data_IF_526788104674
#
_entry.id   IF_526788104674
#
_cell.length_a   1.000
_cell.length_b   1.000
_cell.length_c   1.000
_cell.angle_alpha   90.00
_cell.angle_beta   90.00
_cell.angle_gamma   90.00
#
_symmetry.space_group_name_H-M   'P 1'
#
loop_
_entity.id
_entity.type
_entity.pdbx_description
1 polymer ?
#
# COMPACT_ATOMS: atom_id res chain seq x y z
N UNK A 1 -0.12 24.27 -3.24
CA UNK A 1 -1.50 23.87 -2.22
C UNK A 1 -1.45 22.49 -2.00
N UNK A 2 -1.25 22.44 -0.51
CA UNK A 2 -1.51 21.15 -0.36
C UNK A 2 -3.04 20.52 -0.54
N UNK A 3 -2.84 19.31 -1.39
CA UNK A 3 -4.18 18.85 -1.54
C UNK A 3 -5.11 18.25 -0.41
N UNK A 4 -6.08 18.62 -0.06
CA UNK A 4 -6.58 18.48 0.79
C UNK A 4 -7.72 16.86 0.21
N UNK A 5 -7.60 15.80 0.66
CA UNK A 5 -8.39 15.01 0.42
C UNK A 5 -10.03 15.53 0.79
N UNK A 6 -10.86 16.25 0.12
CA UNK A 6 -12.16 16.71 0.98
C UNK A 6 -13.13 15.66 0.81
N UNK A 7 -12.86 14.28 0.35
CA UNK A 7 -14.19 13.24 0.79
C UNK A 7 -14.31 12.87 2.10
N UNK A 8 -15.21 12.47 2.84
CA UNK A 8 -15.60 12.28 3.89
C UNK A 8 -16.60 10.97 3.90
N UNK A 9 -15.68 9.69 3.83
CA UNK A 9 -16.44 8.51 4.28
C UNK A 9 -16.93 8.24 6.00
N UNK A 10 -17.94 8.18 6.38
CA UNK A 10 -18.15 8.39 7.84
C UNK A 10 -18.37 6.80 8.52
N UNK A 11 -18.34 5.92 7.66
CA UNK A 11 -18.38 4.72 8.06
C UNK A 11 -16.66 4.36 8.48
N UNK A 12 -16.02 4.78 7.81
CA UNK A 12 -14.57 4.69 8.21
C UNK A 12 -14.37 5.16 9.74
N UNK A 13 -14.79 5.63 10.65
CA UNK A 13 -14.93 6.43 11.39
C UNK A 13 -14.41 5.09 12.41
N UNK A 14 -13.66 5.10 13.43
CA UNK A 14 -13.71 3.70 14.82
C UNK A 14 -12.87 2.56 13.99
N UNK A 15 -13.10 2.64 12.20
CA UNK A 15 -12.52 1.29 12.20
C UNK A 15 -11.19 1.30 12.35
N UNK A 16 -10.90 -0.32 12.50
CA UNK A 16 -9.16 -0.67 12.97
C UNK A 16 -8.19 -0.77 11.66
N UNK A 17 -7.39 -0.08 11.00
CA UNK A 17 -7.07 -0.21 10.27
C UNK A 17 -5.41 -0.67 10.74
N UNK A 18 -4.58 -0.98 9.51
CA UNK A 18 -3.35 -1.60 9.76
C UNK A 18 -2.45 -1.41 7.80
N UNK A 19 -1.50 -0.09 8.26
CA UNK A 19 -0.81 -0.57 7.02
C UNK A 19 0.63 -0.70 6.91
N UNK A 20 0.53 -1.34 6.35
CA UNK A 20 2.19 -1.33 5.86
C UNK A 20 3.21 -0.53 5.25
N UNK A 21 4.49 -0.12 5.94
CA UNK A 21 5.40 0.36 5.01
C UNK A 21 4.64 1.47 5.02
N UNK A 22 4.20 2.20 6.47
CA UNK A 22 3.44 3.42 6.68
C UNK A 22 4.37 4.70 7.10
N UNK A 23 5.65 4.35 7.21
CA UNK A 23 6.29 5.67 7.81
C UNK A 23 6.96 6.88 7.30
N UNK A 24 6.44 6.39 5.57
CA UNK A 24 6.68 7.47 4.86
C UNK A 24 6.41 7.04 3.22
N UNK A 25 6.69 7.87 1.99
CA UNK A 25 6.19 7.97 0.92
C UNK A 25 4.29 8.23 0.69
N UNK A 26 4.31 6.90 -0.03
CA UNK A 26 2.85 6.83 -0.17
C UNK A 26 1.89 6.42 0.97
N UNK A 27 2.96 5.50 1.72
CA UNK A 27 2.08 4.65 3.28
C UNK A 27 1.94 6.05 4.66
N UNK A 28 2.52 6.57 4.43
CA UNK A 28 2.31 8.00 5.25
C UNK A 28 1.63 8.96 4.84
N UNK A 29 0.23 9.16 3.75
CA UNK A 29 -0.41 9.87 3.11
C UNK A 29 -1.50 8.95 3.65
N UNK A 30 -1.56 7.64 3.16
CA UNK A 30 -2.64 6.80 3.33
C UNK A 30 -2.69 6.87 4.97
N UNK A 31 -1.50 6.73 6.08
CA UNK A 31 -1.99 6.45 7.43
C UNK A 31 -2.46 8.14 7.78
N UNK A 32 -2.24 9.25 7.21
CA UNK A 32 -3.12 10.22 7.26
C UNK A 32 -4.14 10.73 7.19
N UNK A 33 -4.31 9.81 5.93
CA UNK A 33 -5.79 10.03 5.37
C UNK A 33 -6.87 9.16 5.73
N UNK A 34 -6.86 8.02 6.10
CA UNK A 34 -7.41 7.25 7.37
C UNK A 34 -6.93 7.75 9.19
N UNK A 35 -6.55 8.58 9.57
CA UNK A 35 -6.68 9.15 10.67
C UNK A 35 -7.48 10.32 10.68
N UNK A 36 -7.35 11.19 10.05
CA UNK A 36 -8.12 12.54 9.56
C UNK A 36 -9.82 11.68 9.32
N UNK A 37 -9.81 10.55 8.85
CA UNK A 37 -11.19 9.83 8.35
C UNK A 37 -11.72 9.49 10.30
N UNK A 38 -11.19 9.59 11.57
CA UNK A 38 -11.33 9.22 12.62
C UNK A 38 -11.40 7.81 12.69
N UNK A 39 -10.37 6.98 11.78
CA UNK A 39 -10.00 5.93 12.21
C UNK A 39 -9.18 5.34 13.02
N UNK A 40 -8.68 4.20 13.46
CA UNK A 40 -8.09 3.82 14.48
C UNK A 40 -6.67 3.14 13.69
N UNK A 41 -5.72 4.12 13.51
CA UNK A 41 -4.39 3.22 12.53
C UNK A 41 -3.41 2.51 13.36
N UNK A 42 -2.86 1.73 13.02
CA UNK A 42 -1.82 0.87 13.48
C UNK A 42 -0.77 1.18 12.13
N UNK A 43 0.01 1.63 11.85
CA UNK A 43 1.15 1.24 10.89
C UNK A 43 2.54 0.84 11.21
N UNK A 44 2.83 -0.23 10.60
CA UNK A 44 4.29 -1.33 10.82
C UNK A 44 5.40 -0.64 9.39
N UNK A 45 6.47 -0.18 10.01
CA UNK A 45 7.98 0.25 9.23
C UNK A 45 8.89 -0.72 10.24
N UNK A 46 10.50 -0.07 9.77
CA UNK A 46 11.12 -0.65 9.64
C UNK A 46 12.22 0.96 9.77
N UNK A 47 11.70 2.03 9.09
CA UNK A 47 12.15 3.44 8.99
C UNK A 47 11.68 4.42 10.45
N UNK A 48 12.31 3.84 11.69
CA UNK A 48 11.79 4.62 12.68
C UNK A 48 11.80 5.69 12.67
N UNK A 49 13.32 6.61 12.40
CA UNK A 49 12.92 8.31 12.49
C UNK A 49 11.51 8.79 11.54
N UNK A 50 11.71 8.47 10.35
CA UNK A 50 10.13 8.68 9.49
C UNK A 50 8.69 8.48 10.02
N UNK A 51 9.24 7.14 10.62
CA UNK A 51 7.62 7.05 11.32
C UNK A 51 7.49 7.50 12.71
N UNK A 52 7.99 7.64 13.68
CA UNK A 52 8.25 8.91 15.05
C UNK A 52 7.59 10.02 14.84
N UNK A 53 8.51 10.59 13.43
CA UNK A 53 7.91 12.18 13.50
C UNK A 53 6.45 12.20 12.80
N UNK A 54 6.39 10.93 11.60
CA UNK A 54 4.55 10.80 11.08
C UNK A 54 3.69 11.03 12.67
N UNK A 55 4.33 10.30 13.47
CA UNK A 55 3.43 9.71 14.65
C UNK A 55 3.15 11.48 15.32
N UNK A 56 4.15 12.17 15.90
CA UNK A 56 3.81 13.10 16.20
C UNK A 56 3.81 14.39 15.48
N UNK A 57 3.73 14.54 13.90
CA UNK A 57 2.82 15.59 13.68
C UNK A 57 1.21 15.33 13.78
N UNK A 58 0.91 14.19 13.60
CA UNK A 58 -0.32 13.65 13.77
C UNK A 58 -1.41 13.10 15.35
N UNK A 59 -0.18 13.52 16.36
CA UNK A 59 -0.23 13.46 18.06
C UNK A 59 -1.62 14.45 17.71
N UNK A 60 -1.77 15.39 16.68
CA UNK A 60 -2.92 16.81 17.49
C UNK A 60 -4.49 16.10 17.42
N UNK A 61 -4.59 14.98 16.43
CA UNK A 61 -5.74 14.07 15.91
C UNK A 61 -6.51 13.64 16.95
N UNK A 62 -7.86 13.71 17.35
CA UNK A 62 -8.93 13.23 18.37
C UNK A 62 -8.44 11.22 18.03
N UNK A 63 -7.82 10.55 17.04
CA UNK A 63 -7.53 9.37 17.51
C UNK A 63 -5.93 9.39 16.27
N UNK A 64 -5.26 9.40 17.05
CA UNK A 64 -3.86 9.47 16.34
C UNK A 64 -3.78 8.36 15.87
N UNK A 65 -2.32 7.96 14.79
CA UNK A 65 -2.19 6.90 14.45
C UNK A 65 -0.99 6.42 15.45
N UNK A 66 -0.57 5.14 15.60
CA UNK A 66 0.55 4.36 16.37
C UNK A 66 1.14 3.64 15.39
N UNK A 67 2.26 3.84 15.54
CA UNK A 67 3.88 3.44 14.78
C UNK A 67 3.75 1.57 15.43
N UNK A 68 4.50 0.80 14.78
CA UNK A 68 4.77 -0.25 15.20
C UNK A 68 5.84 -0.52 14.63
N UNK A 69 7.37 -1.04 15.27
CA UNK A 69 8.55 -1.17 14.27
C UNK A 69 8.11 -2.96 13.98
N UNK A 70 8.22 -2.89 12.92
CA UNK A 70 7.77 -4.31 12.17
C UNK A 70 8.80 -4.47 10.87
N UNK A 71 10.07 -5.44 10.97
CA UNK A 71 10.37 -5.88 9.44
C UNK A 71 9.54 -7.19 9.44
N UNK A 72 8.75 -6.80 8.17
CA UNK A 72 7.90 -7.76 7.27
C UNK A 72 8.20 -8.86 7.06
N UNK A 73 9.59 -8.69 7.38
CA UNK A 73 10.68 -10.13 6.14
C UNK A 73 10.85 -11.40 7.47
N UNK A 74 10.60 -10.80 8.39
CA UNK A 74 10.36 -11.47 9.83
C UNK A 74 8.76 -11.78 10.15
N UNK A 75 8.32 -13.71 9.30
CA UNK A 75 6.92 -13.76 9.76
C UNK A 75 6.80 -14.01 10.91
N UNK A 76 7.41 -14.41 11.95
CA UNK A 76 7.08 -14.71 13.70
C UNK A 76 6.60 -13.20 13.97
N UNK A 77 7.75 -12.44 13.37
CA UNK A 77 6.97 -10.99 14.24
C UNK A 77 5.91 -10.29 13.48
N UNK A 78 5.42 -10.39 12.63
CA UNK A 78 4.22 -9.98 11.73
C UNK A 78 3.46 -10.57 12.58
N UNK A 79 3.25 -12.31 12.73
CA UNK A 79 2.45 -13.15 13.44
C UNK A 79 2.07 -12.73 15.09
N UNK A 80 3.38 -12.27 15.69
CA UNK A 80 3.17 -11.51 17.32
C UNK A 80 2.03 -10.30 17.13
N UNK A 81 2.93 -9.34 16.15
CA UNK A 81 2.14 -7.67 15.85
C UNK A 81 0.68 -8.08 14.87
N UNK A 82 0.50 -8.92 14.37
CA UNK A 82 -1.17 -8.91 13.83
C UNK A 82 -1.74 -9.34 15.35
N UNK A 83 -1.49 -10.59 16.26
CA UNK A 83 -1.75 -10.85 17.48
C UNK A 83 -2.31 -10.30 18.24
N UNK A 84 -1.06 -8.97 18.74
CA UNK A 84 -1.80 -8.02 19.74
C UNK A 84 -2.48 -7.17 19.21
N UNK A 85 -2.52 -6.88 17.67
CA UNK A 85 -3.41 -5.74 17.31
C UNK A 85 -4.43 -5.60 16.82
N UNK A 86 -5.32 -7.11 17.02
CA UNK A 86 -6.49 -7.91 16.41
C UNK A 86 -7.41 -7.63 17.14
N UNK A 87 -8.66 -7.41 16.41
CA UNK A 87 -9.11 -7.62 15.13
C UNK A 87 -8.89 -6.27 14.32
N UNK A 88 -8.97 -6.56 13.30
CA UNK A 88 -8.41 -5.63 12.24
C UNK A 88 -9.58 -5.74 11.06
N UNK A 89 -9.94 -4.38 10.97
CA UNK A 89 -11.30 -4.09 9.60
C UNK A 89 -10.79 -3.81 8.38
N UNK A 90 -9.86 -3.58 8.29
CA UNK A 90 -9.28 -3.08 7.02
C UNK A 90 -7.69 -3.22 6.88
N UNK A 91 -6.68 -3.79 6.33
CA UNK A 91 -6.20 -4.25 5.61
C UNK A 91 -4.87 -3.40 4.25
N UNK A 92 -3.68 -2.75 4.75
CA UNK A 92 -3.22 -1.88 3.66
C UNK A 92 -1.76 -2.84 3.05
N UNK A 93 -1.16 -3.23 2.57
CA UNK A 93 -0.80 -4.05 2.34
C UNK A 93 0.28 -2.76 1.12
N UNK A 94 0.95 -2.39 1.78
CA UNK A 94 1.78 -0.91 0.98
C UNK A 94 3.21 -1.56 1.16
N UNK A 95 3.61 -1.98 2.24
CA UNK A 95 5.26 -2.01 2.22
C UNK A 95 6.27 -2.11 0.82
N UNK A 96 6.90 -1.98 0.17
CA UNK A 96 8.02 -2.41 -0.81
C UNK A 96 9.07 -1.89 -0.78
N UNK A 97 10.31 -2.23 -1.84
CA UNK A 97 11.43 -1.36 -1.97
C UNK A 97 11.68 -2.07 -3.57
N UNK A 98 11.99 -0.94 -4.18
CA UNK A 98 12.04 -1.01 -5.48
C UNK A 98 13.44 -0.46 -5.89
N UNK A 99 14.38 -1.67 -5.19
CA UNK A 99 15.95 -1.33 -5.72
C UNK A 99 16.19 -2.15 -6.69
N UNK A 100 16.82 -1.12 -7.66
CA UNK A 100 17.11 -1.77 -8.88
C UNK A 100 18.55 -2.46 -8.88
N UNK A 101 18.43 -3.61 -9.88
CA UNK A 101 19.43 -4.47 -10.47
C UNK A 101 19.85 -4.68 -11.76
N UNK A 102 21.07 -5.20 -12.13
CA UNK A 102 20.86 -5.97 -13.03
C UNK A 102 21.19 -7.12 -13.09
N UNK A 103 20.35 -8.48 -14.22
CA UNK A 103 20.12 -9.29 -14.03
C UNK A 103 21.23 -10.39 -13.77
N UNK A 104 22.22 -9.90 -14.40
CA UNK A 104 24.15 -10.63 -13.86
C UNK A 104 24.16 -10.46 -12.61
N UNK A 105 23.93 -9.61 -12.20
CA UNK A 105 24.07 -8.98 -10.45
C UNK A 105 23.07 -10.07 -9.22
N UNK A 106 21.97 -10.91 -9.84
CA UNK A 106 21.03 -11.16 -8.75
C UNK A 106 22.01 -12.87 -7.98
N UNK A 107 22.06 -12.60 -6.92
CA UNK A 107 22.03 -13.73 -6.09
C UNK A 107 20.92 -14.67 -5.60
N UNK A 108 20.94 -15.77 -5.46
CA UNK A 108 19.61 -16.66 -4.83
C UNK A 108 19.34 -16.03 -3.62
N UNK A 109 20.49 -15.48 -2.57
CA UNK A 109 19.84 -14.82 -1.26
C UNK A 109 19.34 -13.06 -1.64
N UNK A 110 19.69 -12.54 -2.62
CA UNK A 110 19.20 -11.28 -3.35
C UNK A 110 17.65 -11.61 -3.39
N UNK A 111 17.43 -12.43 -4.59
CA UNK A 111 16.22 -13.11 -5.08
C UNK A 111 15.07 -13.29 -4.06
N UNK A 112 15.86 -13.80 -2.94
CA UNK A 112 14.54 -14.51 -1.44
C UNK A 112 14.48 -13.23 -0.95
N UNK A 113 15.45 -12.46 -0.47
CA UNK A 113 15.58 -11.32 -0.08
C UNK A 113 14.37 -10.19 -0.56
N UNK A 114 14.36 -10.07 -1.92
CA UNK A 114 13.20 -9.31 -3.07
C UNK A 114 12.03 -9.71 -2.62
N UNK A 115 11.75 -11.36 -2.95
CA UNK A 115 10.21 -12.02 -2.76
C UNK A 115 10.06 -11.28 -1.12
N UNK A 116 11.05 -11.46 -0.31
CA UNK A 116 10.33 -11.60 0.93
C UNK A 116 9.95 -10.25 1.33
N UNK A 117 10.43 -8.77 0.94
CA UNK A 117 10.30 -7.36 1.15
C UNK A 117 8.63 -7.57 0.13
N UNK A 118 8.85 -7.85 -1.29
CA UNK A 118 7.97 -7.27 -2.15
C UNK A 118 6.31 -8.04 -2.14
N UNK A 119 6.75 -9.45 -1.57
CA UNK A 119 5.55 -10.07 -1.89
C UNK A 119 4.69 -11.20 -0.60
N UNK A 120 6.19 -11.32 -0.52
CA UNK A 120 5.60 -12.79 0.49
C UNK A 120 4.71 -12.34 1.91
N UNK A 121 4.92 -11.13 2.35
CA UNK A 121 4.65 -10.37 3.81
C UNK A 121 2.50 -10.02 3.67
N UNK A 122 2.76 -10.26 2.06
CA UNK A 122 1.43 -9.50 1.29
C UNK A 122 0.37 -10.51 2.20
N UNK A 123 0.65 -11.71 2.04
CA UNK A 123 0.23 -13.21 2.15
C UNK A 123 -0.03 -13.37 3.30
N UNK A 124 1.03 -12.90 3.81
CA UNK A 124 1.03 -13.39 5.27
C UNK A 124 0.04 -12.48 6.23
N UNK A 125 0.08 -11.49 5.74
CA UNK A 125 -0.45 -10.29 7.02
C UNK A 125 -2.10 -10.38 6.42
N UNK A 126 -2.33 -10.69 5.63
CA UNK A 126 -3.67 -11.55 4.92
C UNK A 126 -3.78 -12.25 5.68
N UNK A 127 -2.99 -13.67 5.26
CA UNK A 127 -3.63 -14.79 6.75
C UNK A 127 -4.08 -14.25 8.13
N UNK A 128 -3.11 -13.28 8.76
CA UNK A 128 -3.04 -12.92 9.97
C UNK A 128 -4.32 -12.21 10.21
N UNK A 129 -5.26 -11.47 9.53
CA UNK A 129 -6.12 -10.65 9.74
C UNK A 129 -7.21 -11.46 9.11
N UNK A 130 -7.42 -12.54 8.60
CA UNK A 130 -8.47 -13.08 8.17
C UNK A 130 -9.44 -14.07 9.24
N UNK A 131 -9.10 -14.50 9.81
CA UNK A 131 -9.79 -14.88 10.97
C UNK A 131 -10.81 -14.15 12.31
N UNK A 132 -9.88 -12.86 12.43
CA UNK A 132 -10.95 -11.76 13.30
C UNK A 132 -11.93 -11.08 12.18
N UNK A 133 -11.65 -11.06 11.12
CA UNK A 133 -12.53 -10.58 9.87
C UNK A 133 -13.66 -11.31 9.41
N UNK A 134 -13.55 -12.81 9.37
CA UNK A 134 -14.67 -13.70 9.58
C UNK A 134 -15.42 -13.62 10.80
N UNK A 135 -14.80 -13.88 11.84
CA UNK A 135 -15.38 -13.31 13.23
C UNK A 135 -16.70 -12.53 13.46
N UNK A 136 -16.24 -10.86 12.48
CA UNK A 136 -16.51 -10.05 12.34
C UNK A 136 -17.44 -9.50 11.24
N UNK A 137 -17.51 -10.62 10.28
CA UNK A 137 -18.70 -10.77 9.35
C UNK A 137 -18.60 -10.11 8.38
N UNK A 138 -16.74 -9.42 8.19
CA UNK A 138 -16.14 -9.05 7.31
C UNK A 138 -14.73 -8.25 7.37
N UNK A 139 -14.48 -7.38 6.28
CA UNK A 139 -13.38 -6.64 5.81
C UNK A 139 -13.13 -6.26 4.67
N UNK A 140 -11.80 -5.74 4.55
CA UNK A 140 -10.86 -4.96 3.51
C UNK A 140 -9.84 -5.15 3.56
N UNK A 141 -8.91 -6.06 2.58
CA UNK A 141 -7.74 -6.15 2.00
C UNK A 141 -7.64 -5.24 1.19
N UNK A 142 -6.18 -4.55 0.90
CA UNK A 142 -5.55 -3.68 -0.11
C UNK A 142 -4.24 -4.01 -0.75
N UNK A 143 -3.87 -4.60 -1.44
CA UNK A 143 -3.01 -4.58 -1.95
C UNK A 143 -2.20 -4.10 -2.94
N UNK A 144 -0.65 -3.21 -2.61
CA UNK A 144 -0.80 -2.23 -3.83
C UNK A 144 0.66 -3.01 -4.40
N UNK A 145 0.07 -2.87 -5.89
CA UNK A 145 0.83 -2.95 -7.24
C UNK A 145 1.44 -2.38 -7.37
N UNK A 146 1.99 -2.20 -8.98
CA UNK A 146 2.68 -1.19 -9.41
C UNK A 146 2.53 -0.87 -11.03
N UNK A 147 3.01 0.32 -11.78
CA UNK A 147 2.85 0.12 -13.15
C UNK A 147 3.81 -0.22 -13.57
N UNK A 148 4.86 -0.63 -12.77
CA UNK A 148 6.14 -0.79 -13.66
C UNK A 148 6.41 -2.02 -14.44
N UNK A 149 5.61 -2.98 -13.87
CA UNK A 149 5.46 -4.95 -14.87
C UNK A 149 4.42 -4.04 -15.92
N UNK A 150 3.62 -3.32 -15.84
CA UNK A 150 2.67 -3.12 -17.23
C UNK A 150 3.53 -2.36 -18.72
N UNK A 151 4.67 -1.30 -17.68
CA UNK A 151 5.47 -0.61 -18.56
C UNK A 151 6.82 -1.15 -18.79
N UNK A 152 7.06 -2.64 -18.26
CA UNK A 152 8.32 -3.10 -18.35
C UNK A 152 9.46 -2.34 -18.35
N UNK A 153 9.51 -2.02 -17.43
CA UNK A 153 10.50 -0.73 -16.76
C UNK A 153 11.67 -1.30 -16.49
N UNK A 154 13.30 -1.56 -16.89
CA UNK A 154 14.44 -1.32 -16.79
C UNK A 154 14.83 -1.41 -15.38
N UNK A 155 15.70 -2.65 -15.39
CA UNK A 155 16.68 -3.23 -13.83
C UNK A 155 15.31 -2.91 -12.71
N UNK A 156 14.85 -3.74 -13.35
CA UNK A 156 13.27 -4.23 -12.02
C UNK A 156 12.79 -4.94 -11.43
N UNK A 157 13.70 -6.55 -12.86
CA UNK A 157 12.68 -7.59 -12.78
C UNK A 157 12.19 -8.20 -11.51
N UNK A 158 12.99 -8.07 -10.56
CA UNK A 158 12.57 -8.94 -9.08
C UNK A 158 10.93 -8.42 -9.00
N UNK A 159 11.40 -6.94 -8.37
CA UNK A 159 9.79 -6.39 -8.38
C UNK A 159 9.18 -6.27 -9.19
N UNK A 160 9.28 -6.23 -10.74
CA UNK A 160 8.02 -6.34 -11.36
C UNK A 160 7.15 -7.61 -11.44
N UNK A 161 8.43 -8.67 -10.88
CA UNK A 161 8.05 -10.07 -10.01
C UNK A 161 6.77 -9.89 -9.27
N UNK A 162 7.11 -9.69 -8.44
CA UNK A 162 6.43 -9.68 -7.47
C UNK A 162 4.95 -8.52 -7.29
N UNK A 163 5.07 -7.56 -8.61
CA UNK A 163 4.39 -6.59 -8.35
C UNK A 163 2.85 -7.02 -9.26
N UNK A 164 3.42 -8.20 -9.81
CA UNK A 164 2.51 -9.17 -10.78
C UNK A 164 1.91 -10.23 -10.40
N UNK A 165 2.98 -11.01 -9.56
CA UNK A 165 1.97 -11.90 -8.29
C UNK A 165 1.29 -11.26 -7.71
N UNK A 166 1.07 -9.99 -7.05
CA UNK A 166 0.23 -9.33 -6.29
C UNK A 166 -1.07 -9.35 -6.68
N UNK A 167 -0.95 -8.72 -7.93
CA UNK A 167 -2.24 -8.65 -8.94
C UNK A 167 -3.21 -10.32 -9.08
N UNK A 168 -2.23 -11.32 -9.42
CA UNK A 168 -2.88 -12.79 -8.92
C UNK A 168 -3.61 -12.89 -7.91
N UNK A 169 -2.59 -13.23 -7.09
CA UNK A 169 -2.77 -12.77 -5.44
C UNK A 169 -3.85 -12.33 -5.25
N UNK A 170 -4.23 -11.17 -5.18
CA UNK A 170 -5.38 -10.36 -5.25
C UNK A 170 -6.52 -11.18 -5.92
N UNK A 171 -6.34 -11.38 -7.04
CA UNK A 171 -7.72 -12.13 -7.34
C UNK A 171 -7.74 -13.63 -6.49
N UNK A 172 -7.07 -14.65 -6.35
CA UNK A 172 -6.81 -15.48 -5.38
C UNK A 172 -7.97 -15.41 -4.46
N UNK A 173 -7.32 -14.27 -3.30
CA UNK A 173 -7.71 -13.83 -2.69
C UNK A 173 -8.95 -13.46 -2.01
N UNK A 174 -9.77 -12.66 -2.95
CA UNK A 174 -11.13 -12.37 -3.34
C UNK A 174 -11.88 -13.51 -3.71
N UNK A 175 -11.43 -14.61 -4.31
CA UNK A 175 -12.19 -15.73 -4.67
C UNK A 175 -12.37 -16.55 -3.17
N UNK A 176 -11.73 -16.61 -2.66
CA UNK A 176 -11.50 -17.65 -1.17
C UNK A 176 -12.62 -16.73 -0.09
N UNK A 177 -12.29 -15.55 -0.09
CA UNK A 177 -12.40 -14.69 1.23
C UNK A 177 -14.21 -14.06 0.81
N UNK A 178 -14.50 -14.33 -0.23
CA UNK A 178 -15.67 -13.29 -0.81
C UNK A 178 -17.13 -13.76 0.10
N UNK A 179 -16.72 -15.31 0.29
CA UNK A 179 -18.03 -15.91 0.96
C UNK A 179 -18.13 -15.20 2.30
N UNK A 180 -16.96 -15.36 2.76
CA UNK A 180 -17.17 -14.39 4.01
C UNK A 180 -17.16 -12.61 4.12
N UNK A 181 -17.65 -12.10 3.36
CA UNK A 181 -17.90 -10.81 2.90
C UNK A 181 -16.49 -10.21 3.59
N UNK A 182 -15.64 -10.72 2.97
CA UNK A 182 -14.27 -9.82 2.83
C UNK A 182 -14.03 -9.64 1.38
N UNK A 183 -13.28 -8.00 0.74
CA UNK A 183 -13.06 -7.51 -0.01
C UNK A 183 -11.87 -7.71 -0.37
N UNK A 184 -11.36 -7.95 -1.28
CA UNK A 184 -9.52 -8.00 -1.78
C UNK A 184 -9.56 -7.17 -3.06
N UNK A 185 -9.07 -6.27 -3.12
CA UNK A 185 -8.77 -5.47 -4.24
C UNK A 185 -6.93 -5.33 -4.36
N UNK A 186 -6.46 -4.73 -5.51
CA UNK A 186 -5.14 -4.29 -5.80
C UNK A 186 -5.00 -2.76 -6.27
N UNK A 187 -4.30 -1.93 -5.59
CA UNK A 187 -4.43 -0.30 -6.32
C UNK A 187 -2.81 -0.32 -7.02
N UNK A 188 -3.16 0.15 -8.04
CA UNK A 188 -1.84 0.17 -9.29
C UNK A 188 -1.52 1.62 -9.12
N UNK A 189 -0.75 2.10 -8.38
CA UNK A 189 0.35 3.67 -8.87
C UNK A 189 1.07 4.10 -9.94
N UNK A 190 0.80 4.76 -10.20
CA UNK A 190 1.61 5.00 -11.92
C UNK A 190 2.92 5.86 -10.81
N UNK A 191 3.96 7.03 -11.44
CA UNK A 191 4.73 7.54 -10.90
C UNK A 191 4.53 9.05 -9.94
N UNK A 192 4.50 8.05 -8.71
CA UNK A 192 4.14 8.99 -7.58
C UNK A 192 5.47 10.06 -7.00
N UNK A 193 4.60 11.13 -6.94
CA UNK A 193 5.91 11.89 -6.27
C UNK A 193 6.32 11.45 -4.83
N UNK A 194 7.40 10.93 -4.65
CA UNK A 194 7.80 11.00 -3.22
C UNK A 194 8.98 11.06 -2.85
N UNK A 195 9.36 11.61 -1.41
CA UNK A 195 11.04 12.21 -1.14
C UNK A 195 11.68 10.88 -1.49
N UNK A 196 11.54 9.59 -1.67
CA UNK A 196 12.24 8.69 -1.70
C UNK A 196 12.54 8.72 -3.56
N UNK A 197 11.35 8.73 -4.05
CA UNK A 197 11.50 9.14 -5.69
C UNK A 197 12.29 10.49 -5.88
N UNK A 198 12.03 11.79 -5.34
CA UNK A 198 12.78 12.68 -5.72
C UNK A 198 14.40 12.23 -5.19
N UNK A 199 15.00 12.28 -4.21
CA UNK A 199 16.12 11.62 -4.26
C UNK A 199 16.95 11.29 -4.40
N UNK A 200 15.97 9.86 -5.44
CA UNK A 200 16.78 8.64 -6.18
C UNK A 200 16.91 9.13 -7.55
N UNK A 201 15.69 9.66 -8.37
CA UNK A 201 15.46 9.51 -9.61
C UNK A 201 15.04 10.66 -10.31
N UNK A 202 15.01 11.48 -9.28
CA UNK A 202 14.15 13.02 -10.26
C UNK A 202 15.60 13.33 -10.88
N UNK A 203 15.24 13.28 -12.06
CA UNK A 203 15.86 14.84 -13.06
C UNK A 203 14.75 15.29 -13.92
N UNK A 204 15.37 16.32 -14.92
CA UNK A 204 14.40 16.98 -15.80
C UNK A 204 13.74 16.11 -16.68
N UNK A 205 14.87 14.93 -17.43
CA UNK A 205 14.37 14.14 -18.30
C UNK A 205 13.41 13.30 -18.19
N UNK A 206 13.75 12.84 -16.60
CA UNK A 206 12.48 11.92 -16.27
C UNK A 206 11.31 11.78 -16.15
N UNK A 207 11.50 13.64 -15.30
CA UNK A 207 10.02 14.11 -15.12
C UNK A 207 9.49 14.36 -16.41
N UNK A 208 10.04 14.57 -17.77
CA UNK A 208 9.59 14.75 -19.32
C UNK A 208 9.15 13.84 -19.92
N UNK A 209 9.55 12.25 -18.80
CA UNK A 209 9.15 11.31 -19.69
C UNK A 209 7.87 10.49 -19.24
N UNK A 210 7.63 11.15 -17.80
CA UNK A 210 7.03 10.67 -16.68
C UNK A 210 5.50 11.34 -17.30
N UNK A 211 5.73 12.56 -17.78
CA UNK A 211 4.62 13.68 -17.99
C UNK A 211 4.49 13.44 -19.49
N UNK A 212 5.00 12.85 -20.45
CA UNK A 212 4.69 12.79 -21.80
C UNK A 212 3.99 11.05 -21.59
N UNK A 213 4.20 10.63 -21.19
CA UNK A 213 3.56 9.52 -21.10
C UNK A 213 2.38 8.98 -20.14
N UNK A 214 1.66 10.37 -19.37
CA UNK A 214 0.72 10.23 -19.34
C UNK A 214 -0.71 10.83 -19.41
N UNK A 215 -1.92 10.67 -19.25
CA UNK A 215 -3.07 11.36 -20.56
C UNK A 215 -3.07 12.74 -19.34
N UNK A 216 -3.27 12.66 -18.08
CA UNK A 216 -3.21 14.10 -17.33
C UNK A 216 -1.84 14.66 -17.71
N UNK A 217 -1.43 16.12 -17.33
CA UNK A 217 -0.24 17.05 -17.51
C UNK A 217 0.15 16.97 -16.25
N UNK A 218 0.04 16.60 -15.11
CA UNK A 218 0.38 16.59 -13.50
C UNK A 218 0.45 15.52 -13.19
N UNK A 219 1.64 15.34 -12.38
CA UNK A 219 2.54 13.99 -11.73
C UNK A 219 0.83 14.01 -10.36
N UNK A 220 0.65 12.26 -10.71
CA UNK A 220 0.28 12.00 -9.44
C UNK A 220 1.32 12.14 -7.71
N UNK A 221 0.25 12.52 -7.09
CA UNK A 221 1.03 12.82 -5.74
C UNK A 221 0.28 12.07 -4.73
N UNK A 222 1.14 11.53 -3.64
CA UNK A 222 0.59 11.01 -2.63
C UNK A 222 -1.37 11.13 -2.27
N UNK A 223 -1.52 12.19 -1.96
CA UNK A 223 -2.84 11.90 -1.96
C UNK A 223 -4.06 11.69 -2.84
N UNK A 224 -3.65 11.75 -4.06
CA UNK A 224 -4.23 11.16 -5.48
C UNK A 224 -4.28 9.49 -5.19
N UNK A 225 -3.54 8.87 -4.83
CA UNK A 225 -3.30 7.64 -4.14
C UNK A 225 -4.28 7.27 -3.05
N UNK A 226 -4.34 8.04 -1.88
CA UNK A 226 -4.76 8.01 -0.51
C UNK A 226 -6.51 8.20 -1.01
N UNK A 227 -6.69 9.25 -1.66
CA UNK A 227 -8.24 9.16 -2.02
C UNK A 227 -8.90 8.12 -2.24
N UNK A 228 -7.98 7.34 -3.80
CA UNK A 228 -9.04 6.27 -3.97
C UNK A 228 -8.65 4.95 -2.67
N UNK A 229 -7.53 4.88 -1.81
CA UNK A 229 -7.00 3.66 -0.69
C UNK A 229 -8.51 4.17 0.16
N UNK A 230 -8.74 5.08 0.05
CA UNK A 230 -10.38 5.27 1.53
C UNK A 230 -11.66 4.93 0.53
N UNK A 231 -11.36 5.56 -0.65
CA UNK A 231 -12.95 4.93 -1.20
C UNK A 231 -13.33 3.40 -1.13
N UNK A 232 -12.16 2.71 -1.88
CA UNK A 232 -11.68 1.21 -1.94
C UNK A 232 -12.05 0.54 -0.79
N UNK A 233 -11.59 1.47 0.66
CA UNK A 233 -11.80 0.59 1.90
C UNK A 233 -12.86 0.88 2.26
N UNK A 234 -13.75 2.18 1.98
CA UNK A 234 -15.72 2.41 2.56
C UNK A 234 -16.57 1.59 1.69
N UNK A 235 -17.33 1.76 1.98
CA UNK A 235 -18.97 0.92 2.37
C UNK A 235 -19.21 1.70 0.58
N UNK A 236 -18.39 2.78 0.00
CA UNK A 236 -19.08 2.73 -1.21
C UNK A 236 -18.36 2.18 -2.02
N UNK A 237 -17.58 1.41 -1.72
CA UNK A 237 -16.81 -0.04 -2.63
C UNK A 237 -16.99 -1.56 -2.78
N UNK A 238 -18.55 -1.12 -1.71
CA UNK A 238 -19.05 -2.55 -1.10
C UNK A 238 -19.15 -3.37 -2.42
N UNK A 239 -19.03 -3.37 -3.72
CA UNK A 239 -19.56 -4.78 -4.95
C UNK A 239 -17.89 -4.48 -5.22
N UNK A 240 -16.76 -3.92 -5.13
CA UNK A 240 -15.59 -4.02 -5.50
C UNK A 240 -14.71 -4.56 -5.16
N UNK A 241 -14.34 -6.09 -5.53
CA UNK A 241 -13.39 -6.94 -5.02
C UNK A 241 -12.85 -8.00 -6.01
N UNK A 242 -11.75 -8.39 -6.54
CA UNK A 242 -10.82 -9.05 -7.37
C UNK A 242 -10.49 -8.17 -8.07
N UNK A 243 -9.93 -6.53 -8.30
CA UNK A 243 -9.57 -5.65 -9.27
C UNK A 243 -8.62 -4.95 -9.14
N UNK A 244 -8.19 -4.67 -9.96
CA UNK A 244 -7.01 -3.72 -10.16
C UNK A 244 -7.47 -2.29 -10.33
N UNK A 245 -6.85 -1.52 -9.38
CA UNK A 245 -7.01 -0.02 -9.79
C UNK A 245 -6.15 0.56 -9.78
N UNK A 246 -5.93 1.65 -11.27
CA UNK A 246 -5.48 2.12 -11.40
C UNK A 246 -5.20 3.76 -11.10
N UNK A 247 -4.22 4.08 -10.43
CA UNK A 247 -3.60 6.02 -10.30
C UNK A 247 -2.46 6.48 -10.80
N UNK A 248 -2.77 6.22 -11.75
CA UNK A 248 -1.20 6.45 -12.92
C UNK A 248 -1.52 7.82 -13.85
N UNK A 249 -2.59 8.76 -13.63
CA UNK A 249 -2.65 9.95 -14.29
C UNK A 249 -3.27 9.43 -16.26
N UNK A 250 -3.65 7.95 -16.14
CA UNK A 250 -3.75 7.51 -17.72
C UNK A 250 -2.56 7.26 -18.60
N UNK A 251 -1.52 6.42 -17.57
CA UNK A 251 -0.37 6.33 -17.99
C UNK A 251 0.10 4.97 -18.86
N UNK A 252 -1.05 4.01 -18.33
CA UNK A 252 -1.09 2.71 -18.78
C UNK A 252 -2.09 2.10 -19.45
N UNK A 253 -2.11 2.13 -20.89
CA UNK A 253 -3.49 1.53 -21.36
C UNK A 253 -4.08 2.84 -22.41
N UNK A 254 -2.92 4.10 -22.18
CA UNK A 254 -3.83 5.42 -23.53
C UNK A 254 -3.17 5.33 -24.62
#
# INVERSE_FOLDING_TARGET
>A
LEKNINAIYPGLAGKRVVVTGGGSGIGAGIVEAFARQGARVHFLDIAEQESFALQAALSILPTPPSYIHCDLTNLDKVASVFADISPVDILINNAANDDRHKVGNVSQGYWDNRMAVNLRHHYFCAQAVVPGMREQGGGVILNFGSISWHLALPELTLYMTAKAAIEGMTRGLARDLGPHNIRVNSIIPGAVRTPRQEALWHTPEEESRILAGQCLPQRVEVEDVAALTLFLASDAAGRCSGREYFVDAGWYGA
#
